data_IF_277998376394
#
_entry.id   IF_277998376394
#
_cell.length_a   1.000
_cell.length_b   1.000
_cell.length_c   1.000
_cell.angle_alpha   90.00
_cell.angle_beta   90.00
_cell.angle_gamma   90.00
#
_symmetry.space_group_name_H-M   'P 1'
#
loop_
_entity.id
_entity.type
_entity.pdbx_description
1 polymer ?
#
# COMPACT_ATOMS: atom_id res chain seq x y z
N UNK A 1 -37.94 8.84 40.84
CA UNK A 1 -37.53 9.63 39.48
C UNK A 1 -37.80 8.70 38.11
N UNK A 2 -38.66 8.83 37.02
CA UNK A 2 -38.54 8.20 35.99
C UNK A 2 -38.01 8.85 35.23
N UNK A 3 -36.81 8.66 34.69
CA UNK A 3 -36.07 9.56 33.57
C UNK A 3 -36.80 9.99 32.00
N UNK A 4 -37.44 11.23 31.41
CA UNK A 4 -37.81 11.36 30.37
C UNK A 4 -36.70 11.41 29.63
N UNK A 5 -36.83 10.21 28.83
CA UNK A 5 -36.00 10.59 27.29
C UNK A 5 -36.64 10.99 26.38
N UNK A 6 -35.83 11.89 26.07
CA UNK A 6 -36.71 12.42 24.76
C UNK A 6 -37.15 11.24 23.14
N UNK A 7 -37.73 12.47 23.00
CA UNK A 7 -38.24 11.07 21.72
C UNK A 7 -37.37 11.05 20.38
N UNK A 8 -37.46 9.96 19.73
CA UNK A 8 -36.45 9.58 18.44
C UNK A 8 -36.66 10.25 17.76
N UNK A 9 -35.58 10.98 16.75
CA UNK A 9 -35.55 11.52 15.82
C UNK A 9 -36.50 11.09 14.33
N UNK A 10 -37.15 12.02 13.60
CA UNK A 10 -38.06 11.24 12.33
C UNK A 10 -37.05 10.93 11.37
N UNK A 11 -37.12 9.93 10.80
CA UNK A 11 -36.77 8.82 9.82
C UNK A 11 -36.27 9.70 8.84
N UNK A 12 -35.00 10.09 8.39
CA UNK A 12 -34.90 10.60 7.20
C UNK A 12 -35.29 9.66 5.93
N UNK A 13 -35.90 10.29 4.77
CA UNK A 13 -35.91 9.69 3.58
C UNK A 13 -34.81 8.58 3.04
N UNK A 14 -34.92 7.32 2.89
CA UNK A 14 -34.04 6.60 1.82
C UNK A 14 -33.48 7.02 0.66
N UNK A 15 -32.71 7.24 0.38
CA UNK A 15 -32.19 8.10 -0.86
C UNK A 15 -31.84 6.37 -1.85
N UNK A 16 -32.69 6.16 -2.39
CA UNK A 16 -31.95 5.04 -3.83
C UNK A 16 -30.82 5.57 -4.60
N UNK A 17 -29.69 4.38 -4.23
CA UNK A 17 -28.74 4.55 -4.95
C UNK A 17 -28.80 4.66 -6.76
N UNK A 18 -28.45 5.31 -7.02
CA UNK A 18 -28.59 5.81 -8.73
C UNK A 18 -27.05 5.84 -8.96
N UNK A 19 -26.61 5.05 -9.78
CA UNK A 19 -25.56 4.27 -10.56
C UNK A 19 -24.95 3.87 -9.76
N UNK A 20 -24.64 2.44 -9.39
CA UNK A 20 -23.34 1.49 -9.47
C UNK A 20 -22.67 1.98 -10.37
N UNK A 21 -21.56 2.67 -10.69
CA UNK A 21 -20.43 2.29 -11.71
C UNK A 21 -19.98 1.19 -12.08
N UNK A 22 -20.23 0.53 -13.07
CA UNK A 22 -19.81 -0.87 -13.81
C UNK A 22 -18.37 -0.72 -13.95
N UNK A 23 -17.43 0.00 -13.35
CA UNK A 23 -16.04 -0.28 -13.24
C UNK A 23 -15.28 -0.90 -11.94
N UNK A 24 -16.31 -0.89 -10.55
CA UNK A 24 -16.12 -1.42 -9.29
C UNK A 24 -16.35 -2.84 -9.30
N UNK A 25 -16.85 -3.53 -10.08
CA UNK A 25 -16.94 -5.21 -10.30
C UNK A 25 -16.12 -5.66 -10.97
N UNK A 26 -14.86 -4.66 -12.11
CA UNK A 26 -13.58 -5.64 -12.56
C UNK A 26 -12.68 -5.25 -11.44
N UNK A 27 -12.77 -4.32 -10.80
CA UNK A 27 -11.88 -3.80 -9.63
C UNK A 27 -11.66 -5.40 -8.28
N UNK A 28 -12.62 -5.42 -8.38
CA UNK A 28 -12.94 -6.41 -7.32
C UNK A 28 -12.61 -8.24 -7.72
N UNK A 29 -12.96 -8.66 -9.42
CA UNK A 29 -12.73 -9.48 -9.91
C UNK A 29 -11.19 -9.74 -9.60
N UNK A 30 -10.23 -8.45 -10.21
CA UNK A 30 -8.74 -8.77 -10.13
C UNK A 30 -8.40 -9.43 -9.21
N UNK A 31 -8.95 -8.52 -7.87
CA UNK A 31 -8.18 -8.17 -6.37
C UNK A 31 -8.60 -9.61 -5.69
N UNK A 32 -9.80 -10.30 -6.19
CA UNK A 32 -10.43 -11.34 -5.45
C UNK A 32 -9.95 -12.57 -6.19
N UNK A 33 -9.49 -12.12 -7.68
CA UNK A 33 -8.27 -13.42 -8.09
C UNK A 33 -6.92 -13.47 -7.72
N UNK A 34 -6.71 -12.61 -7.42
CA UNK A 34 -5.32 -12.76 -6.99
C UNK A 34 -5.38 -13.17 -4.93
N UNK A 35 -6.51 -12.78 -4.94
CA UNK A 35 -6.65 -13.36 -3.23
C UNK A 35 -7.53 -14.89 -3.12
N UNK A 36 -8.21 -15.14 -4.05
CA UNK A 36 -8.56 -16.64 -4.41
C UNK A 36 -8.01 -17.40 -4.74
N UNK A 37 -6.71 -17.39 -5.73
CA UNK A 37 -5.59 -18.13 -5.99
C UNK A 37 -4.50 -17.85 -4.75
N UNK A 38 -4.33 -17.26 -4.17
CA UNK A 38 -3.76 -17.61 -2.72
C UNK A 38 -4.65 -18.23 -1.65
N UNK A 39 -5.33 -18.09 -1.44
CA UNK A 39 -6.43 -19.22 -0.89
C UNK A 39 -6.53 -20.60 -1.53
N UNK A 40 -6.85 -20.42 -2.67
CA UNK A 40 -6.84 -21.64 -3.66
C UNK A 40 -5.53 -22.89 -3.45
N UNK A 41 -4.41 -21.96 -3.78
CA UNK A 41 -3.14 -22.64 -3.64
C UNK A 41 -2.84 -23.13 -2.10
N UNK A 42 -3.46 -22.76 -1.13
CA UNK A 42 -3.31 -23.36 0.07
C UNK A 42 -4.66 -24.25 0.54
N UNK A 43 -5.62 -24.60 -0.70
CA UNK A 43 -6.38 -25.92 0.20
C UNK A 43 -5.90 -27.31 -1.28
N UNK A 44 -5.58 -26.93 -2.36
CA UNK A 44 -5.07 -28.02 -3.60
C UNK A 44 -4.34 -28.95 -2.43
N UNK A 45 -3.44 -29.02 -1.68
CA UNK A 45 -2.00 -29.30 -1.37
C UNK A 45 -1.88 -30.32 -0.16
N UNK A 46 -3.35 -30.54 0.68
CA UNK A 46 -3.20 -30.88 1.90
C UNK A 46 -4.24 -32.41 1.52
N UNK A 47 -4.43 -32.95 0.61
CA UNK A 47 -5.55 -33.87 0.62
C UNK A 47 -4.43 -35.22 0.31
N UNK A 48 -3.51 -35.83 1.35
CA UNK A 48 -3.61 -37.59 1.15
C UNK A 48 -3.16 -37.70 3.17
N UNK A 49 -4.48 -37.92 3.71
CA UNK A 49 -4.59 -38.93 5.01
C UNK A 49 -6.18 -39.27 4.74
N UNK A 50 -6.45 -40.69 4.18
CA UNK A 50 -7.27 -41.17 5.09
C UNK A 50 -8.72 -40.86 6.00
N UNK A 51 -10.09 -41.46 5.35
CA UNK A 51 -11.25 -41.51 6.05
C UNK A 51 -12.47 -40.68 5.45
N UNK A 52 -13.29 -41.80 4.89
CA UNK A 52 -14.16 -41.42 4.25
C UNK A 52 -15.21 -40.66 4.92
N UNK A 53 -16.08 -39.67 4.10
CA UNK A 53 -17.12 -38.89 4.78
C UNK A 53 -17.84 -38.43 2.91
N UNK A 54 -19.42 -38.83 2.98
CA UNK A 54 -20.13 -38.88 1.91
C UNK A 54 -20.17 -37.06 1.14
N UNK A 55 -20.18 -37.35 0.22
CA UNK A 55 -20.98 -36.65 -0.93
C UNK A 55 -21.22 -35.05 -0.40
N UNK A 56 -20.87 -34.57 -0.93
CA UNK A 56 -20.90 -33.64 -1.28
C UNK A 56 -19.52 -32.67 -2.50
N UNK A 57 -19.65 -32.72 -3.72
CA UNK A 57 -19.38 -32.52 -4.72
C UNK A 57 -18.33 -31.80 -4.96
N UNK A 58 -16.96 -31.78 -4.04
CA UNK A 58 -15.77 -30.69 -4.52
C UNK A 58 -15.03 -31.46 -5.85
N UNK A 59 -15.02 -30.94 -6.67
CA UNK A 59 -14.30 -30.84 -7.51
C UNK A 59 -12.88 -30.60 -7.49
N UNK A 60 -12.65 -32.19 -7.33
CA UNK A 60 -10.72 -32.16 -7.56
C UNK A 60 -10.50 -31.99 -8.69
N UNK A 61 -10.25 -30.54 -8.58
CA UNK A 61 -8.89 -30.06 -9.58
C UNK A 61 -7.52 -30.68 -9.38
N UNK A 62 -7.12 -31.41 -10.65
CA UNK A 62 -5.74 -31.94 -10.80
C UNK A 62 -4.82 -30.77 -10.50
N UNK A 63 -3.24 -31.01 -10.21
CA UNK A 63 -2.84 -30.22 -9.53
C UNK A 63 -2.62 -29.10 -11.28
N UNK A 64 -1.78 -30.11 -11.88
CA UNK A 64 -1.89 -29.67 -13.22
C UNK A 64 -3.14 -28.89 -13.63
N UNK A 65 -4.10 -28.77 -13.43
CA UNK A 65 -5.09 -28.16 -14.48
C UNK A 65 -5.15 -26.79 -12.95
N UNK A 66 -4.63 -26.80 -12.05
CA UNK A 66 -4.33 -25.47 -10.70
C UNK A 66 -3.44 -24.66 -11.51
N UNK A 67 -2.78 -25.75 -11.74
CA UNK A 67 -1.50 -24.73 -12.50
C UNK A 67 -1.61 -23.86 -13.70
N UNK A 68 -2.39 -24.81 -14.27
CA UNK A 68 -3.12 -24.20 -16.05
C UNK A 68 -3.53 -22.52 -15.13
N UNK A 69 -4.70 -23.63 -14.54
CA UNK A 69 -5.75 -21.88 -14.54
C UNK A 69 -5.11 -20.61 -13.42
N UNK A 70 -4.37 -21.38 -13.03
CA UNK A 70 -2.87 -19.87 -11.98
C UNK A 70 -2.54 -19.08 -13.19
N UNK A 71 -1.81 -19.98 -13.90
CA UNK A 71 -1.01 -19.18 -15.24
C UNK A 71 -2.27 -18.40 -16.03
N UNK A 72 -3.07 -19.05 -16.50
CA UNK A 72 -4.29 -17.95 -17.13
C UNK A 72 -4.68 -17.46 -16.54
N UNK A 73 -5.11 -17.14 -15.11
CA UNK A 73 -5.28 -15.98 -14.30
C UNK A 73 -4.57 -15.24 -14.16
N UNK A 74 -3.13 -15.41 -13.97
CA UNK A 74 -1.81 -14.33 -13.99
C UNK A 74 -1.78 -13.83 -15.14
N UNK A 75 -2.21 -14.07 -16.58
CA UNK A 75 -1.94 -13.37 -17.45
C UNK A 75 -3.42 -12.23 -17.60
N UNK A 76 -4.78 -12.48 -17.13
CA UNK A 76 -5.45 -12.10 -17.36
C UNK A 76 -5.94 -11.11 -16.27
N UNK A 77 -4.69 -11.38 -14.50
CA UNK A 77 -4.78 -10.39 -14.08
C UNK A 77 -3.76 -9.26 -14.11
N UNK A 78 -2.25 -9.74 -15.04
CA UNK A 78 -2.38 -8.65 -15.63
C UNK A 78 -2.54 -7.40 -16.62
N UNK A 79 -3.80 -7.91 -17.46
CA UNK A 79 -4.56 -7.25 -18.13
C UNK A 79 -5.30 -6.53 -17.53
N UNK A 80 -6.14 -7.11 -16.41
CA UNK A 80 -7.12 -6.85 -15.77
C UNK A 80 -7.13 -5.35 -15.02
N UNK A 81 -5.28 -5.87 -13.84
CA UNK A 81 -4.54 -4.87 -13.37
C UNK A 81 -3.93 -3.49 -14.34
N UNK A 82 -3.94 -3.79 -15.49
CA UNK A 82 -3.66 -2.95 -16.25
C UNK A 82 -4.55 -1.89 -16.81
N UNK A 83 -5.91 -2.45 -16.68
CA UNK A 83 -6.90 -1.65 -16.78
C UNK A 83 -7.30 -0.90 -15.73
N UNK A 84 -7.26 -1.67 -14.46
CA UNK A 84 -7.59 -0.53 -13.31
C UNK A 84 -6.53 0.51 -12.72
N UNK A 85 -5.48 0.32 -13.24
CA UNK A 85 -4.88 1.23 -12.94
C UNK A 85 -4.78 2.31 -14.21
N UNK A 86 -5.45 2.10 -15.43
CA UNK A 86 -5.24 2.95 -16.38
C UNK A 86 -6.55 3.60 -16.18
N UNK A 87 -7.08 3.42 -15.09
CA UNK A 87 -9.19 3.74 -14.61
C UNK A 87 -8.58 4.74 -13.78
N UNK A 88 -7.74 4.46 -13.12
CA UNK A 88 -6.91 5.26 -11.86
C UNK A 88 -6.16 6.56 -12.46
N UNK A 89 -5.79 6.37 -13.84
CA UNK A 89 -4.92 7.71 -14.25
C UNK A 89 -3.54 6.61 -13.96
N UNK A 90 -2.98 5.56 -13.61
CA UNK A 90 -1.92 5.05 -13.60
C UNK A 90 -1.36 3.88 -14.27
N UNK A 91 -0.94 3.86 -14.81
CA UNK A 91 0.17 3.21 -15.47
C UNK A 91 0.72 1.90 -14.50
N UNK A 92 0.26 0.61 -14.57
CA UNK A 92 0.19 -0.90 -13.98
C UNK A 92 1.70 -0.99 -13.97
N UNK A 93 2.65 -0.46 -14.98
CA UNK A 93 4.08 -1.19 -14.54
C UNK A 93 4.87 0.09 -14.66
N UNK A 94 4.26 1.80 -14.06
CA UNK A 94 4.90 2.33 -13.34
C UNK A 94 4.77 2.13 -11.90
N UNK A 95 3.72 1.40 -11.42
CA UNK A 95 3.48 0.99 -10.19
C UNK A 95 3.85 -0.26 -9.77
N UNK A 96 4.05 -1.25 -10.42
CA UNK A 96 5.24 -2.37 -10.26
C UNK A 96 6.87 -1.77 -10.45
N UNK A 97 7.04 -0.97 -10.72
CA UNK A 97 8.10 -0.61 -10.94
C UNK A 97 8.42 0.76 -9.58
N UNK A 98 7.88 1.38 -9.39
CA UNK A 98 7.80 1.87 -7.49
C UNK A 98 8.68 1.07 -6.70
N UNK A 99 9.69 0.73 -6.75
CA UNK A 99 10.78 0.59 -5.68
C UNK A 99 11.23 1.52 -4.85
N UNK A 100 10.45 1.28 -3.64
CA UNK A 100 11.54 2.41 -2.24
C UNK A 100 12.90 1.60 -2.33
N UNK A 101 13.48 2.32 -2.10
CA UNK A 101 14.80 2.12 -1.70
C UNK A 101 15.24 1.18 -0.46
N UNK A 102 15.34 -0.36 -0.83
CA UNK A 102 15.49 -1.51 -0.04
C UNK A 102 14.25 -2.15 -0.18
N UNK A 103 13.61 -2.55 -0.73
CA UNK A 103 11.89 -2.93 -0.61
C UNK A 103 12.30 -3.60 -2.20
N UNK A 104 12.05 -5.07 -1.83
CA UNK A 104 11.99 -5.61 -3.20
C UNK A 104 10.51 -5.26 -3.95
N UNK A 105 11.06 -4.89 -5.48
CA UNK A 105 9.75 -4.04 -6.26
C UNK A 105 8.97 -5.43 -6.42
N UNK A 106 7.47 -4.15 -6.66
CA UNK A 106 6.16 -5.17 -6.47
C UNK A 106 6.19 -6.63 -7.81
N UNK A 107 6.56 -6.37 -8.27
CA UNK A 107 7.28 -7.68 -9.60
C UNK A 107 8.36 -8.47 -8.91
N UNK A 108 9.24 -8.59 -8.17
CA UNK A 108 9.95 -9.38 -7.34
C UNK A 108 9.09 -9.83 -5.95
N UNK A 109 8.17 -9.20 -5.70
CA UNK A 109 7.17 -8.85 -4.27
C UNK A 109 6.82 -10.46 -5.25
N UNK A 110 6.09 -10.22 -6.17
CA UNK A 110 5.13 -11.36 -6.57
C UNK A 110 5.71 -12.25 -7.06
N UNK A 111 6.79 -12.50 -7.52
CA UNK A 111 7.43 -13.56 -8.04
C UNK A 111 8.14 -14.62 -6.73
N UNK A 112 8.45 -13.89 -5.96
CA UNK A 112 8.98 -14.33 -4.63
C UNK A 112 7.81 -15.10 -3.76
N UNK A 113 6.42 -14.46 -3.70
CA UNK A 113 4.98 -14.84 -3.34
C UNK A 113 4.77 -16.10 -4.02
N UNK A 114 4.76 -15.98 -5.37
CA UNK A 114 4.56 -17.17 -6.06
C UNK A 114 5.50 -18.27 -5.67
N UNK A 115 6.92 -18.20 -5.13
CA UNK A 115 7.67 -19.22 -4.37
C UNK A 115 7.04 -19.97 -2.95
N UNK A 116 6.08 -19.32 -2.72
CA UNK A 116 5.92 -19.44 -1.14
C UNK A 116 4.52 -20.66 -1.22
N UNK A 117 5.44 -21.91 -0.38
CA UNK A 117 5.13 -23.10 0.20
C UNK A 117 4.43 -22.58 1.05
N UNK A 118 3.07 -23.46 1.77
CA UNK A 118 2.76 -22.90 2.66
C UNK A 118 3.69 -24.22 3.64
N UNK A 119 4.07 -23.32 5.14
CA UNK A 119 4.83 -24.02 5.79
C UNK A 119 4.45 -24.97 6.41
N UNK A 120 4.99 -26.02 7.17
CA UNK A 120 4.90 -27.21 7.37
C UNK A 120 4.02 -26.99 8.76
N UNK A 121 3.17 -27.66 9.38
CA UNK A 121 2.14 -27.45 10.65
C UNK A 121 3.06 -27.47 11.62
N UNK A 122 3.80 -26.44 12.43
CA UNK A 122 4.54 -26.27 13.59
C UNK A 122 3.88 -26.38 14.98
N UNK A 123 3.77 -27.67 15.29
CA UNK A 123 3.37 -28.40 16.87
C UNK A 123 3.96 -27.27 17.81
N UNK A 124 3.24 -26.56 18.08
CA UNK A 124 3.47 -26.06 19.91
C UNK A 124 3.30 -24.00 19.69
N UNK A 125 3.20 -23.69 18.40
CA UNK A 125 3.18 -22.23 18.13
C UNK A 125 2.70 -21.23 19.07
N UNK A 126 1.38 -22.13 19.87
CA UNK A 126 0.84 -21.07 20.66
C UNK A 126 1.73 -21.16 21.83
N UNK A 127 2.30 -21.83 22.22
CA UNK A 127 3.74 -22.12 23.16
C UNK A 127 4.38 -20.93 22.95
N UNK A 128 4.95 -20.31 21.39
CA UNK A 128 5.86 -19.73 21.26
C UNK A 128 4.89 -18.29 21.26
N UNK A 129 4.19 -18.12 20.86
CA UNK A 129 3.32 -16.70 21.28
C UNK A 129 3.43 -16.41 22.54
N UNK A 130 2.67 -17.07 23.56
CA UNK A 130 2.90 -17.45 25.18
C UNK A 130 4.26 -17.09 25.49
N UNK A 131 5.19 -17.49 25.13
CA UNK A 131 7.06 -17.22 25.70
C UNK A 131 7.38 -16.04 25.19
N UNK A 132 6.64 -15.22 24.05
CA UNK A 132 6.67 -13.91 23.36
C UNK A 132 6.61 -12.88 24.32
N UNK A 133 5.08 -13.23 25.27
CA UNK A 133 4.29 -12.14 25.96
C UNK A 133 5.63 -11.31 27.42
N UNK A 134 6.19 -12.57 27.91
CA UNK A 134 6.55 -12.18 29.18
C UNK A 134 8.08 -11.30 28.97
N UNK A 135 8.07 -10.03 29.50
CA UNK A 135 8.82 -9.01 28.69
C UNK A 135 9.06 -8.41 27.46
N UNK A 136 8.02 -8.10 26.60
CA UNK A 136 7.66 -8.02 25.73
C UNK A 136 7.58 -6.13 25.79
N UNK A 137 6.60 -5.50 27.31
CA UNK A 137 6.30 -4.86 27.78
C UNK A 137 7.83 -3.72 27.78
N UNK A 138 8.42 -4.64 28.76
CA UNK A 138 9.67 -4.05 29.13
C UNK A 138 10.62 -3.94 27.89
N UNK A 139 10.93 -4.70 27.27
CA UNK A 139 12.15 -4.78 25.83
C UNK A 139 11.30 -3.84 25.15
N UNK A 140 10.11 -3.14 24.58
CA UNK A 140 8.96 -2.79 23.84
C UNK A 140 9.57 -1.05 24.39
N UNK A 141 9.43 -1.13 25.61
CA UNK A 141 9.44 0.31 26.45
C UNK A 141 11.11 0.77 26.06
N UNK A 142 12.25 0.02 26.20
CA UNK A 142 13.27 0.29 26.03
C UNK A 142 14.17 0.91 24.18
N UNK A 143 13.01 0.69 23.57
CA UNK A 143 12.63 0.76 22.33
C UNK A 143 12.86 2.38 22.14
N UNK A 144 14.02 3.06 21.68
CA UNK A 144 13.75 4.73 21.25
C UNK A 144 12.74 5.31 20.41
N UNK A 145 12.15 4.00 19.43
CA UNK A 145 11.08 4.59 18.56
C UNK A 145 9.35 4.07 19.29
N UNK A 146 9.56 3.43 19.96
CA UNK A 146 8.08 3.10 20.98
C UNK A 146 7.83 4.08 21.79
N UNK A 147 6.57 4.12 21.59
CA UNK A 147 5.81 5.04 22.94
C UNK A 147 5.17 3.95 24.09
N UNK A 148 5.03 4.49 25.01
CA UNK A 148 4.49 3.60 25.97
C UNK A 148 2.66 3.41 25.64
N UNK A 149 2.10 4.21 24.99
CA UNK A 149 0.60 3.91 24.09
C UNK A 149 1.16 2.50 23.23
N UNK A 150 2.01 2.80 22.24
CA UNK A 150 2.39 1.48 21.67
C UNK A 150 2.38 0.23 22.00
N UNK A 151 3.42 0.40 22.93
CA UNK A 151 4.06 -0.77 23.48
C UNK A 151 2.61 -1.41 24.53
N UNK A 152 1.54 -0.64 25.29
CA UNK A 152 -0.12 -1.34 25.55
C UNK A 152 -0.54 -2.04 24.33
N UNK A 153 -0.46 -1.23 23.76
CA UNK A 153 -1.39 -1.41 22.44
C UNK A 153 -0.73 -2.54 21.59
N UNK A 154 0.86 -3.06 21.04
CA UNK A 154 1.29 -3.95 21.08
C UNK A 154 1.09 -5.41 21.58
N UNK A 155 0.99 -5.43 22.80
CA UNK A 155 0.45 -5.87 24.25
C UNK A 155 -0.60 -6.88 23.88
N UNK A 156 -1.63 -5.62 23.81
CA UNK A 156 -3.65 -6.23 24.03
C UNK A 156 -3.53 -6.74 22.27
N UNK A 157 -1.99 -6.41 21.26
CA UNK A 157 -2.27 -7.44 20.34
C UNK A 157 -1.86 -8.71 20.34
N UNK A 158 -0.70 -8.69 21.03
CA UNK A 158 -0.18 -10.04 21.32
C UNK A 158 -0.94 -10.98 22.18
N UNK A 159 -1.53 -10.68 22.83
CA UNK A 159 -2.43 -11.25 23.98
C UNK A 159 -3.82 -11.50 23.10
N UNK A 160 -4.16 -11.14 22.20
CA UNK A 160 -5.29 -11.66 21.07
C UNK A 160 -4.66 -12.38 20.71
N UNK A 161 -3.38 -12.64 19.78
CA UNK A 161 -2.77 -13.41 19.29
C UNK A 161 -2.89 -14.79 20.25
N UNK A 162 -2.08 -14.57 21.28
CA UNK A 162 -2.27 -16.08 22.23
C UNK A 162 -3.41 -16.88 22.39
N UNK A 163 -4.89 -15.59 22.38
CA UNK A 163 -5.86 -15.90 22.19
C UNK A 163 -6.70 -16.93 21.08
N UNK A 164 -6.16 -16.08 19.92
CA UNK A 164 -6.65 -16.97 18.92
C UNK A 164 -5.45 -17.82 18.69
N UNK A 165 -5.31 -19.03 19.58
CA UNK A 165 -4.18 -19.56 18.88
C UNK A 165 -4.43 -20.79 19.81
N UNK A 166 -5.25 -20.53 20.65
CA UNK A 166 -6.00 -21.57 21.64
C UNK A 166 -6.62 -22.79 20.99
N UNK A 167 -5.85 -24.26 21.43
CA UNK A 167 -6.93 -25.47 20.56
C UNK A 167 -6.35 -25.90 19.53
N UNK A 168 -6.67 -26.76 19.00
CA UNK A 168 -5.80 -27.91 18.18
C UNK A 168 -5.64 -27.19 16.99
N UNK A 169 -4.12 -26.91 16.36
CA UNK A 169 -3.95 -26.94 15.02
C UNK A 169 -4.79 -26.12 13.76
N UNK A 170 -5.13 -25.71 12.81
CA UNK A 170 -6.36 -25.21 12.01
C UNK A 170 -5.13 -26.04 10.94
N UNK A 171 -5.96 -26.64 9.69
CA UNK A 171 -5.40 -27.53 8.59
C UNK A 171 -4.22 -26.51 7.81
N UNK A 172 -4.62 -25.21 7.36
CA UNK A 172 -3.80 -24.14 7.13
C UNK A 172 -2.69 -23.67 8.46
N UNK A 173 -2.25 -24.19 9.65
CA UNK A 173 -1.10 -24.04 10.35
C UNK A 173 -1.54 -22.85 11.42
N UNK A 174 -1.02 -22.25 12.62
CA UNK A 174 -1.04 -21.41 13.51
C UNK A 174 -0.81 -19.91 12.74
N UNK A 175 0.29 -19.88 12.10
CA UNK A 175 1.59 -19.35 11.36
C UNK A 175 0.57 -18.35 9.92
N UNK A 176 -0.22 -19.39 9.03
CA UNK A 176 -0.96 -19.19 8.26
C UNK A 176 -2.04 -18.38 8.41
N UNK A 177 -3.05 -18.62 9.54
CA UNK A 177 -3.80 -17.87 10.22
C UNK A 177 -3.28 -16.55 10.98
N UNK A 178 -2.40 -16.55 11.68
CA UNK A 178 -1.92 -15.33 12.38
C UNK A 178 -1.59 -14.14 11.24
N UNK A 179 -0.99 -14.85 10.82
CA UNK A 179 -0.20 -14.16 8.51
C UNK A 179 -1.58 -13.65 8.52
N UNK A 180 -2.80 -14.09 7.94
CA UNK A 180 -4.23 -13.87 7.33
C UNK A 180 -4.61 -12.70 8.41
N UNK A 181 -4.90 -12.96 9.42
CA UNK A 181 -5.55 -12.19 10.33
C UNK A 181 -5.15 -10.94 10.38
N UNK A 182 -3.37 -10.84 10.64
CA UNK A 182 -2.82 -9.66 10.88
C UNK A 182 -2.92 -8.78 9.83
N UNK A 183 -3.20 -9.17 8.29
CA UNK A 183 -3.01 -8.62 7.09
C UNK A 183 -1.49 -8.24 6.79
N UNK A 184 -0.38 -8.39 7.22
CA UNK A 184 0.67 -7.37 7.23
C UNK A 184 1.39 -7.34 5.55
N UNK A 185 1.06 -8.22 4.93
CA UNK A 185 1.31 -8.60 3.28
C UNK A 185 0.36 -6.63 2.42
N UNK A 186 -0.64 -7.07 3.13
CA UNK A 186 -1.45 -6.18 2.51
C UNK A 186 -1.45 -4.69 3.12
N UNK A 187 -0.95 -4.43 3.72
CA UNK A 187 -1.06 -3.43 4.66
C UNK A 187 0.38 -2.83 4.43
N UNK A 188 1.71 -3.21 4.51
CA UNK A 188 3.00 -2.86 4.18
C UNK A 188 3.20 -2.81 3.08
N UNK A 189 3.36 -3.95 2.05
CA UNK A 189 3.84 -4.42 0.88
C UNK A 189 2.83 -4.02 -0.13
N UNK A 190 1.85 -4.87 -0.22
CA UNK A 190 0.62 -4.91 -1.45
C UNK A 190 -0.58 -4.92 -0.88
N UNK A 191 -1.76 -3.57 -1.66
CA UNK A 191 -0.88 -2.51 -2.21
C UNK A 191 0.34 -1.39 -1.38
N UNK A 192 0.33 -1.98 -0.05
CA UNK A 192 1.14 -1.35 1.10
C UNK A 192 0.35 0.09 1.30
N UNK A 193 0.81 0.47 2.40
CA UNK A 193 0.54 1.37 3.38
C UNK A 193 0.17 2.81 2.22
N UNK A 194 0.52 3.21 1.25
CA UNK A 194 -0.06 4.24 0.47
C UNK A 194 -1.28 4.30 -0.34
N UNK A 195 -1.46 2.58 -0.49
CA UNK A 195 -3.09 2.09 -1.63
C UNK A 195 -3.88 1.64 -0.90
N UNK A 196 -3.69 0.96 0.13
CA UNK A 196 -4.64 0.32 1.18
C UNK A 196 -5.39 1.04 1.46
N UNK A 197 -5.77 1.74 1.86
CA UNK A 197 -6.57 2.46 2.64
C UNK A 197 -7.65 3.49 1.03
N UNK A 198 -7.37 4.16 -0.14
CA UNK A 198 -7.52 4.27 -0.79
C UNK A 198 -8.42 3.60 -1.48
N UNK A 199 -7.98 2.30 -1.42
CA UNK A 199 -8.60 1.05 -2.43
C UNK A 199 -9.70 0.52 -1.35
N UNK A 200 -9.43 0.52 0.02
CA UNK A 200 -10.87 0.09 0.89
C UNK A 200 -11.59 1.01 0.99
N UNK A 201 -11.20 2.56 1.44
CA UNK A 201 -12.68 3.39 1.28
C UNK A 201 -13.06 3.61 -0.26
N UNK A 202 -14.29 2.84 -0.13
CA UNK A 202 -14.81 2.49 -1.71
C UNK A 202 -15.56 4.02 -1.71
N UNK A 203 -16.21 4.37 -0.82
CA UNK A 203 -17.52 5.89 -0.82
C UNK A 203 -16.59 7.00 -0.72
N UNK A 204 -15.39 6.71 -0.33
CA UNK A 204 -14.61 8.00 0.44
C UNK A 204 -15.26 8.58 1.61
N UNK A 205 -15.75 8.15 2.71
CA UNK A 205 -15.69 8.67 3.75
C UNK A 205 -15.04 8.74 4.79
N UNK A 206 -13.55 8.20 4.74
CA UNK A 206 -12.23 8.80 4.81
C UNK A 206 -12.04 7.99 6.02
N UNK A 207 -13.21 6.43 6.31
CA UNK A 207 -13.28 5.44 6.74
C UNK A 207 -13.17 4.40 6.16
N UNK A 208 -12.92 3.08 6.58
CA UNK A 208 -13.24 1.62 5.57
C UNK A 208 -14.06 0.90 6.86
N UNK A 209 -15.03 1.25 6.22
CA UNK A 209 -16.22 -0.13 7.13
C UNK A 209 -15.99 -1.62 6.70
N UNK A 210 -16.42 -2.65 7.66
CA UNK A 210 -16.24 -3.76 7.59
C UNK A 210 -16.81 -4.29 6.14
N UNK A 211 -17.91 -3.67 5.94
CA UNK A 211 -18.81 -4.26 4.61
C UNK A 211 -17.97 -4.03 3.85
N UNK A 212 -16.78 -3.11 3.37
CA UNK A 212 -15.87 -2.79 2.28
C UNK A 212 -14.97 -3.68 2.35
N UNK A 213 -13.83 -4.27 3.80
CA UNK A 213 -13.02 -4.98 3.77
C UNK A 213 -13.61 -6.17 3.27
N UNK A 214 -15.21 -6.44 3.79
CA UNK A 214 -15.88 -7.99 3.13
C UNK A 214 -15.74 -7.85 1.97
N UNK A 215 -16.18 -7.09 1.11
CA UNK A 215 -16.60 -6.76 -0.03
C UNK A 215 -15.01 -7.07 -1.07
N UNK A 216 -13.91 -6.80 -0.44
CA UNK A 216 -12.52 -6.74 -1.00
C UNK A 216 -12.12 -7.88 -0.72
N UNK A 217 -12.08 -8.62 0.19
CA UNK A 217 -11.23 -9.76 0.80
C UNK A 217 -12.26 -10.82 0.85
N UNK A 218 -13.48 -11.13 0.73
CA UNK A 218 -14.72 -12.00 0.84
C UNK A 218 -14.53 -12.39 2.32
N UNK A 219 -16.01 -13.39 2.34
CA UNK A 219 -16.35 -13.33 3.67
C UNK A 219 -15.65 -14.12 4.59
N UNK A 220 -15.31 -15.58 3.51
CA UNK A 220 -13.89 -16.40 4.52
C UNK A 220 -12.96 -15.85 4.78
N UNK A 221 -12.27 -14.68 4.12
CA UNK A 221 -10.99 -14.12 4.59
C UNK A 221 -11.19 -13.68 6.09
N UNK A 222 -12.59 -12.65 5.96
CA UNK A 222 -12.46 -11.59 6.86
C UNK A 222 -12.98 -12.83 8.07
N UNK A 223 -13.71 -14.01 8.32
CA UNK A 223 -13.91 -14.71 9.31
C UNK A 223 -12.88 -14.89 10.31
N UNK A 224 -11.74 -15.03 9.35
CA UNK A 224 -10.36 -15.20 10.18
C UNK A 224 -9.43 -13.63 10.57
N UNK A 225 -10.38 -12.50 9.61
CA UNK A 225 -9.62 -11.34 10.19
C UNK A 225 -10.70 -10.80 11.56
N UNK A 226 -11.50 -10.67 12.06
CA UNK A 226 -12.44 -10.73 12.53
C UNK A 226 -12.11 -10.25 13.74
N UNK A 227 -11.12 -11.20 14.35
CA UNK A 227 -9.98 -10.67 16.00
C UNK A 227 -9.60 -9.62 15.65
N UNK A 228 -8.81 -9.23 14.13
CA UNK A 228 -7.76 -7.86 14.12
C UNK A 228 -8.78 -6.74 13.68
N UNK A 229 -9.92 -7.08 13.23
CA UNK A 229 -11.02 -5.64 12.98
C UNK A 229 -11.55 -5.19 13.84
N UNK A 230 -11.97 -6.27 15.16
CA UNK A 230 -12.26 -5.52 16.51
C UNK A 230 -11.09 -4.81 16.89
N UNK A 231 -10.04 -4.64 16.95
CA UNK A 231 -8.85 -4.42 17.40
C UNK A 231 -8.42 -3.30 16.61
N UNK A 232 -8.47 -3.14 15.46
CA UNK A 232 -8.47 -1.87 14.31
C UNK A 232 -9.47 -0.90 14.57
N UNK A 233 -10.62 -1.36 15.26
CA UNK A 233 -11.84 -0.56 15.17
C UNK A 233 -12.39 -0.65 16.66
N UNK A 234 -11.26 -0.08 18.16
CA UNK A 234 -11.21 0.55 19.20
C UNK A 234 -12.58 0.75 19.79
N UNK A 235 -13.21 2.32 19.07
CA UNK A 235 -14.18 2.80 19.78
C UNK A 235 -15.77 2.02 18.98
N UNK A 236 -15.70 1.02 18.04
CA UNK A 236 -16.68 -0.20 17.65
C UNK A 236 -17.90 0.88 16.92
N UNK A 237 -17.27 1.82 15.57
CA UNK A 237 -18.19 2.62 15.34
C UNK A 237 -18.61 1.77 13.88
N UNK A 238 -17.48 0.74 13.72
CA UNK A 238 -17.69 0.30 12.91
C UNK A 238 -17.13 0.47 11.70
N UNK A 239 -16.17 1.41 11.80
CA UNK A 239 -15.41 2.12 10.35
C UNK A 239 -14.11 2.76 10.96
N UNK A 240 -13.11 1.51 10.56
CA UNK A 240 -11.76 2.39 10.91
C UNK A 240 -10.83 3.31 10.14
N UNK A 241 -10.44 4.47 10.60
CA UNK A 241 -9.82 5.69 10.42
C UNK A 241 -8.50 4.96 10.01
N UNK A 242 -8.02 6.38 9.60
CA UNK A 242 -6.19 6.36 9.26
C UNK A 242 -5.37 6.57 10.46
N UNK A 243 -6.23 6.86 11.59
CA UNK A 243 -5.14 6.98 12.60
C UNK A 243 -4.79 5.61 13.44
N UNK A 244 -6.58 5.23 13.37
CA UNK A 244 -6.78 3.64 14.22
C UNK A 244 -5.87 3.02 13.07
N UNK A 245 -5.95 2.61 11.42
CA UNK A 245 -4.77 2.27 10.95
C UNK A 245 -3.18 2.05 11.19
N UNK A 246 -3.20 3.61 11.34
CA UNK A 246 -1.71 3.84 11.55
C UNK A 246 -1.18 3.15 13.17
N UNK A 247 -1.97 3.38 14.20
CA UNK A 247 -1.93 2.35 15.64
C UNK A 247 -1.94 1.01 15.43
N UNK A 248 -2.78 0.90 14.88
CA UNK A 248 -2.59 -0.81 14.46
C UNK A 248 -1.45 -1.46 13.90
N UNK A 249 -1.14 -0.86 12.81
CA UNK A 249 0.17 -1.18 12.11
C UNK A 249 1.12 -1.35 13.33
N UNK A 250 1.59 0.62 14.17
CA UNK A 250 2.67 0.07 14.58
C UNK A 250 2.69 -0.76 15.74
N UNK A 251 1.41 -1.22 16.34
CA UNK A 251 1.56 -2.44 17.34
C UNK A 251 1.76 -3.73 16.31
N UNK A 252 1.50 -4.17 15.27
CA UNK A 252 1.55 -4.89 14.47
C UNK A 252 3.73 -5.58 14.11
N UNK A 253 3.84 -4.31 13.87
CA UNK A 253 5.68 -3.64 13.55
C UNK A 253 5.94 -4.50 15.10
N UNK A 254 5.51 -3.89 15.78
CA UNK A 254 6.24 -3.78 17.35
C UNK A 254 6.17 -5.64 17.56
N UNK A 255 4.94 -6.21 17.47
CA UNK A 255 4.84 -7.88 17.57
C UNK A 255 5.71 -8.45 16.60
N UNK A 256 5.60 -8.25 15.39
CA UNK A 256 6.82 -8.64 14.65
C UNK A 256 8.32 -8.81 15.23
N UNK A 257 8.26 -7.79 16.04
CA UNK A 257 9.99 -8.06 16.71
C UNK A 257 10.22 -8.68 17.28
N UNK A 258 9.41 -9.69 17.75
CA UNK A 258 9.27 -10.79 18.91
C UNK A 258 8.65 -11.70 18.25
N UNK A 259 8.11 -11.86 17.11
CA UNK A 259 7.19 -13.17 15.95
C UNK A 259 7.55 -12.28 14.67
N UNK A 260 9.20 -12.56 14.11
CA UNK A 260 9.48 -11.95 12.79
C UNK A 260 9.04 -12.87 11.77
N UNK A 261 8.21 -14.44 12.34
CA UNK A 261 7.78 -14.87 11.41
C UNK A 261 6.33 -14.21 10.89
N UNK A 262 5.43 -13.99 11.57
CA UNK A 262 4.53 -13.12 11.42
C UNK A 262 4.57 -11.97 9.77
N UNK A 263 6.03 -11.92 9.91
CA UNK A 263 6.39 -11.26 8.42
C UNK A 263 6.29 -12.56 7.41
N UNK A 264 5.29 -12.94 6.22
CA UNK A 264 5.35 -13.72 5.71
C UNK A 264 6.71 -13.15 4.15
N UNK A 265 6.71 -12.08 3.64
CA UNK A 265 7.57 -11.04 2.77
C UNK A 265 8.93 -11.05 3.05
N UNK A 266 9.12 -10.16 4.33
CA UNK A 266 10.23 -9.91 4.87
C UNK A 266 10.42 -10.09 6.35
N UNK A 267 10.47 -11.60 6.74
CA UNK A 267 10.84 -11.33 8.20
C UNK A 267 11.98 -10.60 9.12
N UNK A 268 12.75 -9.99 8.23
CA UNK A 268 13.94 -9.57 8.73
C UNK A 268 13.99 -8.28 8.26
N UNK A 269 13.15 -7.38 7.86
CA UNK A 269 12.82 -5.95 7.92
C UNK A 269 13.22 -4.96 8.84
N UNK A 270 13.79 -4.14 8.69
CA UNK A 270 13.95 -3.10 9.23
C UNK A 270 13.08 -2.72 10.42
N UNK A 271 13.03 -2.85 11.33
CA UNK A 271 11.68 -1.90 12.21
C UNK A 271 11.35 -0.70 12.41
N UNK A 272 12.47 0.63 12.28
CA UNK A 272 12.77 1.80 11.56
C UNK A 272 11.68 2.03 10.75
N UNK A 273 12.30 1.05 9.47
CA UNK A 273 11.99 1.03 8.00
C UNK A 273 10.48 1.05 8.08
N UNK A 274 9.81 0.33 9.02
CA UNK A 274 8.70 -0.42 8.65
C UNK A 274 7.50 0.32 9.49
N UNK A 275 7.62 1.15 10.59
CA UNK A 275 7.51 2.32 11.31
C UNK A 275 7.43 3.37 10.55
N UNK A 276 8.31 4.12 9.70
CA UNK A 276 8.22 4.91 8.46
C UNK A 276 6.93 4.36 7.29
N UNK A 277 7.14 2.75 7.20
CA UNK A 277 5.81 2.66 6.61
C UNK A 277 4.47 3.13 6.96
N UNK A 278 4.58 2.61 7.98
CA UNK A 278 3.10 3.03 8.67
C UNK A 278 2.64 4.37 8.82
N UNK A 279 4.23 5.01 9.64
CA UNK A 279 3.36 6.67 9.27
C UNK A 279 2.91 7.20 7.60
N UNK A 280 3.73 6.86 6.71
CA UNK A 280 2.49 6.62 5.40
C UNK A 280 0.96 6.86 5.53
N UNK A 281 0.52 6.09 6.11
CA UNK A 281 -1.15 5.78 6.01
C UNK A 281 -1.84 7.53 6.67
N UNK A 282 -0.55 7.70 7.67
CA UNK A 282 -1.73 9.10 7.90
C UNK A 282 -1.41 10.45 6.98
N UNK A 283 -0.38 10.74 6.20
CA UNK A 283 0.38 11.52 5.18
C UNK A 283 0.65 10.67 4.38
N UNK A 284 -0.45 10.24 3.09
CA UNK A 284 -0.17 9.48 1.82
C UNK A 284 0.50 10.83 1.01
N UNK A 285 1.99 10.27 0.70
CA UNK A 285 2.66 11.29 -0.36
C UNK A 285 1.77 11.66 -1.84
N UNK A 286 2.07 12.77 -2.04
CA UNK A 286 0.93 13.18 -3.24
C UNK A 286 0.84 11.81 -4.23
N UNK A 287 -0.12 12.06 -4.83
CA UNK A 287 -0.50 10.70 -5.61
C UNK A 287 0.50 10.79 -6.71
N UNK A 288 0.93 10.19 -7.37
CA UNK A 288 2.20 10.37 -8.46
C UNK A 288 0.92 11.24 -9.33
N UNK A 289 1.33 12.29 -10.02
CA UNK A 289 1.04 12.91 -10.58
C UNK A 289 0.91 12.21 -12.34
N UNK A 290 -0.06 12.41 -12.68
CA UNK A 290 -0.58 11.08 -13.57
C UNK A 290 0.57 11.63 -14.73
N UNK A 291 1.16 10.47 -15.00
CA UNK A 291 2.40 10.29 -15.87
C UNK A 291 1.82 11.29 -17.22
N UNK A 292 2.35 12.58 -17.63
CA UNK A 292 2.06 13.40 -18.95
C UNK A 292 2.28 12.43 -20.07
N UNK A 293 0.92 12.26 -20.95
CA UNK A 293 1.04 11.72 -21.96
C UNK A 293 2.15 11.83 -22.90
N UNK A 294 2.52 10.95 -23.77
CA UNK A 294 3.67 11.07 -24.72
C UNK A 294 3.83 12.87 -24.91
N UNK A 295 3.19 13.00 -25.93
CA UNK A 295 2.76 14.68 -26.60
C UNK A 295 2.48 15.74 -25.62
N UNK A 296 1.89 16.06 -24.41
CA UNK A 296 2.20 16.96 -23.37
C UNK A 296 4.01 16.83 -23.22
N UNK A 297 4.61 15.55 -22.76
CA UNK A 297 6.07 15.68 -22.76
C UNK A 297 6.66 16.34 -23.42
N UNK A 298 6.39 16.47 -24.69
CA UNK A 298 7.13 16.52 -26.02
C UNK A 298 7.02 18.06 -26.52
N UNK A 299 5.76 18.18 -26.14
CA UNK A 299 5.30 19.98 -25.91
C UNK A 299 5.79 20.76 -24.61
N UNK A 300 5.77 20.14 -23.92
CA UNK A 300 6.84 20.74 -22.27
C UNK A 300 8.10 20.91 -23.18
N UNK A 301 9.15 19.85 -23.92
CA UNK A 301 10.36 20.15 -24.02
C UNK A 301 10.42 20.76 -24.99
N UNK A 302 9.28 20.82 -26.30
CA UNK A 302 9.77 22.05 -27.35
C UNK A 302 9.78 23.22 -26.83
N UNK A 303 8.56 23.39 -25.87
CA UNK A 303 8.32 24.80 -25.13
C UNK A 303 9.14 25.47 -24.61
N UNK A 304 10.40 24.75 -24.19
CA UNK A 304 11.20 24.76 -22.98
C UNK A 304 12.62 25.33 -23.97
N UNK A 305 12.66 24.77 -25.07
CA UNK A 305 13.73 24.46 -25.96
C UNK A 305 13.44 25.95 -26.38
N UNK A 306 12.01 26.06 -27.06
CA UNK A 306 12.11 27.97 -27.76
C UNK A 306 11.60 28.59 -27.12
N UNK A 307 11.23 28.48 -25.68
CA UNK A 307 11.81 29.64 -24.60
C UNK A 307 13.34 29.64 -24.58
N UNK A 308 13.75 29.33 -24.72
CA UNK A 308 15.41 29.25 -24.43
C UNK A 308 15.72 29.94 -25.65
N UNK A 309 15.74 29.74 -26.73
CA UNK A 309 16.11 30.47 -28.65
C UNK A 309 15.35 31.58 -28.10
N UNK A 310 14.44 32.36 -28.05
CA UNK A 310 13.22 33.02 -27.95
C UNK A 310 14.48 34.19 -26.95
N UNK A 311 14.63 33.84 -25.67
CA UNK A 311 15.37 34.14 -24.88
C UNK A 311 16.76 34.63 -24.92
N UNK A 312 17.22 33.96 -25.61
CA UNK A 312 18.67 33.91 -26.04
C UNK A 312 18.56 35.20 -27.07
N UNK A 313 17.97 35.45 -28.52
CA UNK A 313 17.98 36.00 -29.60
C UNK A 313 17.57 37.76 -28.63
N UNK A 314 16.65 37.71 -27.96
CA UNK A 314 15.93 38.47 -26.74
C UNK A 314 17.65 39.29 -25.90
N UNK A 315 18.06 38.77 -25.33
CA UNK A 315 19.60 38.70 -24.94
C UNK A 315 20.83 39.12 -26.01
N UNK A 316 20.94 38.79 -27.24
CA UNK A 316 22.01 38.92 -27.87
C UNK A 316 21.70 39.68 -28.63
N UNK A 317 20.22 40.25 -29.33
CA UNK A 317 20.30 41.63 -30.03
C UNK A 317 20.11 42.85 -29.41
N UNK A 318 20.30 43.09 -27.90
CA UNK A 318 20.47 43.48 -27.02
C UNK A 318 22.04 44.42 -26.90
N UNK A 319 22.81 43.47 -26.95
CA UNK A 319 24.07 43.61 -26.68
C UNK A 319 24.91 44.23 -27.82
N UNK A 320 24.65 44.43 -28.65
CA UNK A 320 25.35 44.43 -30.26
C UNK A 320 24.76 46.15 -30.82
N UNK A 321 23.95 46.76 -30.09
CA UNK A 321 24.34 47.92 -30.50
C UNK A 321 25.02 49.54 -29.66
N UNK A 322 25.88 48.93 -28.95
CA UNK A 322 27.04 49.77 -28.15
C UNK A 322 28.75 49.65 -29.21
N UNK A 323 28.67 48.94 -29.86
CA UNK A 323 29.81 48.70 -30.58
C UNK A 323 30.21 49.94 -31.86
N UNK A 324 29.38 50.98 -32.07
CA UNK A 324 28.80 51.31 -33.58
C UNK A 324 29.37 52.88 -33.69
N UNK A 325 29.46 53.64 -32.27
CA UNK A 325 30.18 55.10 -31.94
C UNK A 325 31.38 55.18 -31.76
N UNK A 326 32.56 53.92 -31.49
CA UNK A 326 33.59 54.49 -31.08
C UNK A 326 34.69 54.69 -32.61
N UNK A 327 34.29 54.82 -33.59
CA UNK A 327 35.54 55.41 -34.50
C UNK A 327 35.15 57.02 -34.74
N UNK A 328 35.79 57.69 -33.81
CA UNK A 328 35.85 58.92 -34.01
C UNK A 328 37.55 59.40 -34.37
N UNK A 329 37.50 59.63 -35.14
CA UNK A 329 39.33 59.42 -35.76
C UNK A 329 39.79 60.73 -35.55
N UNK A 330 40.62 60.56 -34.70
CA UNK A 330 41.77 61.60 -34.15
C UNK A 330 42.54 62.03 -34.72
N UNK A 331 41.93 63.09 -35.87
CA UNK A 331 42.57 64.14 -36.14
C UNK A 331 42.00 65.86 -35.99
N UNK A 332 42.72 65.81 -35.15
CA UNK A 332 42.95 67.21 -34.68
C UNK A 332 43.85 67.64 -33.53
N UNK A 333 45.13 67.55 -33.91
CA UNK A 333 45.88 68.48 -32.79
C UNK A 333 47.41 68.44 -33.66
N UNK A 334 47.33 69.35 -35.05
CA UNK A 334 48.51 69.78 -35.44
C UNK A 334 47.94 71.01 -35.89
N UNK A 335 48.95 72.17 -35.58
CA UNK A 335 49.16 73.60 -36.97
C UNK A 335 48.30 74.65 -36.27
N UNK A 336 48.84 75.48 -35.37
CA UNK A 336 49.56 76.69 -35.71
C UNK A 336 50.45 77.64 -34.64
N UNK A 337 51.75 77.67 -34.82
CA UNK A 337 52.43 78.30 -34.09
C UNK A 337 53.28 78.69 -35.23
N UNK A 338 53.50 80.30 -35.77
CA UNK A 338 54.38 81.16 -36.62
C UNK A 338 54.85 82.09 -35.76
N UNK A 339 56.02 81.97 -34.62
CA UNK A 339 57.20 82.81 -34.82
C UNK A 339 57.13 84.00 -34.98
N UNK A 340 57.07 85.22 -34.27
CA UNK A 340 57.69 86.61 -34.49
C UNK A 340 58.39 86.63 -33.28
N UNK A 341 59.51 87.07 -33.46
CA UNK A 341 61.09 87.67 -32.80
C UNK A 341 60.52 89.23 -33.20
N UNK A 342 60.70 89.70 -31.76
CA UNK A 342 61.52 91.21 -31.38
C UNK A 342 61.01 91.99 -29.86
#
# INVERSE_FOLDING_TARGET
>A
ESQNLPPPPPNLPSREPTHTPFMTIRIQAAVKAAVTASVLLGNILGSDANGAVDELSLVQMSAAQAEQEAAQLRDELDDELADVFDAHGRNATSLLALGLPGVKSMKDQIKEAAKFTMPTPEKGYHKKVVKAMPGFEADCKSKAYATEEDCTTANKLLTMLAKNTEGPEPMWTWHGHLRTMLGIHFWLYTPGTMLCFTMLDMDKNKGISYEEMTKLFGTQAMAAFNPAWKFMDPDGDGSMTREELHNYLRAVILVRGVLPELDGIDPQADTKKCLNMAHRVLSPPAAPTKRMRFYPKLLSIAGIFFGAIALHCLFCTRGSRKAVDMDQPAEEMAEKDPDSKK
#
